data_IF_881272366092
#
_entry.id   IF_881272366092
#
_cell.length_a   1.000
_cell.length_b   1.000
_cell.length_c   1.000
_cell.angle_alpha   90.00
_cell.angle_beta   90.00
_cell.angle_gamma   90.00
#
_symmetry.space_group_name_H-M   'P 1'
#
loop_
_entity.id
_entity.type
_entity.pdbx_description
1 polymer ?
#
# COMPACT_ATOMS: atom_id res chain seq x y z
N UNK A 1 16.73 13.74 2.22
CA UNK A 1 17.57 12.88 2.50
C UNK A 1 19.30 12.86 3.34
N UNK A 2 19.46 12.00 3.72
CA UNK A 2 20.87 12.52 4.82
C UNK A 2 21.86 11.55 4.22
N UNK A 3 23.29 11.97 4.15
CA UNK A 3 24.75 11.55 3.49
C UNK A 3 25.51 12.13 4.03
N UNK A 4 26.35 11.20 4.81
CA UNK A 4 27.62 11.27 5.03
C UNK A 4 28.66 11.41 3.91
N UNK A 5 29.39 12.37 3.52
CA UNK A 5 30.43 13.13 2.08
C UNK A 5 31.41 13.19 2.95
N UNK A 6 32.30 12.91 1.81
CA UNK A 6 33.61 13.68 2.01
C UNK A 6 33.30 14.52 0.46
N UNK A 7 33.77 16.21 1.03
CA UNK A 7 34.12 16.74 -0.02
C UNK A 7 35.09 17.20 0.20
N UNK A 8 35.65 16.70 -1.16
CA UNK A 8 37.42 17.30 -2.16
C UNK A 8 36.91 18.32 -2.54
N UNK A 9 38.01 19.25 -2.01
CA UNK A 9 38.47 20.45 -2.55
C UNK A 9 39.80 20.56 -3.57
N UNK A 10 40.40 21.11 -4.12
CA UNK A 10 41.18 21.11 -4.06
C UNK A 10 41.30 22.76 -4.80
N UNK A 11 42.35 23.90 -4.75
CA UNK A 11 42.72 25.01 -5.67
C UNK A 11 44.06 25.54 -5.34
N UNK A 12 44.64 26.62 -5.76
CA UNK A 12 45.52 27.43 -5.68
C UNK A 12 45.75 28.27 -4.97
N UNK A 13 46.65 28.49 -4.22
CA UNK A 13 46.91 29.59 -3.44
C UNK A 13 48.51 30.07 -3.66
N UNK A 14 48.65 31.67 -4.08
CA UNK A 14 49.73 32.09 -4.27
C UNK A 14 50.89 32.36 -3.51
N UNK A 15 49.80 33.22 -2.32
CA UNK A 15 50.85 32.97 -1.00
C UNK A 15 51.08 32.45 -0.50
N UNK A 16 50.77 30.91 -0.52
CA UNK A 16 50.92 29.66 0.41
C UNK A 16 52.41 28.59 -0.04
N UNK A 17 52.87 29.89 -1.26
CA UNK A 17 54.36 28.88 -2.03
C UNK A 17 55.55 29.13 -1.00
N UNK A 18 56.35 27.80 -1.20
CA UNK A 18 57.60 27.80 -0.73
C UNK A 18 59.04 26.96 -1.49
N UNK A 19 60.09 27.51 -1.64
CA UNK A 19 60.90 26.82 -2.23
C UNK A 19 61.79 25.45 -1.25
N UNK A 20 61.20 24.06 -2.03
CA UNK A 20 61.77 23.10 -0.44
C UNK A 20 63.07 23.25 -0.04
N UNK A 21 64.35 23.51 -0.93
CA UNK A 21 65.65 23.69 -0.96
C UNK A 21 65.93 24.82 0.13
N UNK A 22 65.16 25.51 0.93
CA UNK A 22 64.91 27.10 1.61
C UNK A 22 64.48 25.93 2.77
N UNK A 23 63.41 25.23 2.97
CA UNK A 23 62.84 24.32 4.41
C UNK A 23 63.03 23.29 4.49
N UNK A 24 64.28 22.56 4.53
CA UNK A 24 65.12 21.37 4.66
C UNK A 24 64.08 20.30 3.60
N UNK A 25 63.91 20.62 2.60
CA UNK A 25 63.45 19.72 1.94
C UNK A 25 61.56 19.16 1.88
N UNK A 26 61.20 19.94 2.73
CA UNK A 26 59.58 20.08 3.19
C UNK A 26 58.81 20.66 1.83
N UNK A 27 58.22 19.39 1.52
CA UNK A 27 57.04 19.14 0.57
C UNK A 27 55.59 19.69 0.12
N UNK A 28 55.22 18.99 1.71
CA UNK A 28 53.89 19.64 2.08
C UNK A 28 53.44 19.81 3.37
N UNK A 29 53.34 20.54 4.11
CA UNK A 29 52.33 20.69 5.53
C UNK A 29 50.52 20.86 5.58
N UNK A 30 50.21 20.74 6.70
CA UNK A 30 49.35 20.45 7.34
C UNK A 30 48.63 21.67 8.24
N UNK A 31 47.70 22.01 7.73
CA UNK A 31 47.43 23.68 8.54
C UNK A 31 46.06 23.51 8.86
N UNK A 32 45.30 24.32 9.88
CA UNK A 32 43.87 24.59 10.21
C UNK A 32 43.60 25.43 9.24
N UNK A 33 41.56 24.71 8.99
CA UNK A 33 41.22 25.51 7.90
C UNK A 33 41.01 26.65 8.11
N UNK A 34 40.57 27.26 8.92
CA UNK A 34 40.34 28.39 9.72
C UNK A 34 41.16 29.55 9.81
N UNK A 35 42.58 29.41 9.39
CA UNK A 35 43.99 30.09 9.38
C UNK A 35 43.99 30.73 7.78
N UNK A 36 43.58 29.86 6.95
CA UNK A 36 43.47 29.90 5.17
C UNK A 36 42.60 29.99 5.04
N UNK A 37 42.42 30.62 3.85
CA UNK A 37 41.08 31.55 2.66
C UNK A 37 40.55 29.92 2.19
N UNK A 38 38.83 29.87 2.33
CA UNK A 38 38.30 28.62 2.05
C UNK A 38 37.61 28.91 1.38
N UNK A 39 37.27 27.99 0.05
CA UNK A 39 35.90 28.58 -0.59
C UNK A 39 34.22 28.18 0.23
N UNK A 40 33.63 28.95 0.30
CA UNK A 40 32.38 28.75 1.19
C UNK A 40 31.16 27.72 0.02
N UNK A 41 31.36 26.80 -0.29
CA UNK A 41 30.50 25.34 -1.11
C UNK A 41 30.02 25.42 0.30
N UNK A 42 28.46 25.66 -0.05
CA UNK A 42 27.73 25.15 0.50
C UNK A 42 26.76 24.86 0.39
N UNK A 43 25.49 23.67 0.25
CA UNK A 43 24.51 22.96 -0.40
C UNK A 43 23.32 23.76 -0.17
N UNK A 44 22.61 24.38 -1.43
CA UNK A 44 21.72 25.10 -1.90
C UNK A 44 20.44 24.72 -1.24
N UNK A 45 20.24 23.37 -1.75
CA UNK A 45 19.18 22.44 -0.69
C UNK A 45 19.24 22.08 0.08
N UNK A 46 19.41 22.38 1.59
CA UNK A 46 19.44 21.81 2.84
C UNK A 46 18.57 22.43 3.33
N UNK A 47 18.04 21.22 4.32
CA UNK A 47 16.50 20.80 4.88
C UNK A 47 17.03 21.50 6.57
N UNK A 48 18.44 21.41 7.08
CA UNK A 48 18.44 21.58 8.52
C UNK A 48 19.26 22.54 8.88
N UNK A 49 19.13 23.64 7.88
CA UNK A 49 19.61 24.80 8.41
C UNK A 49 21.22 25.51 8.89
N UNK A 50 21.95 24.08 8.65
CA UNK A 50 23.32 24.13 8.81
C UNK A 50 24.18 23.72 7.74
N UNK A 51 24.85 25.32 7.25
CA UNK A 51 25.00 25.04 5.97
C UNK A 51 26.57 24.78 5.66
N UNK A 52 27.91 25.08 7.09
CA UNK A 52 28.92 24.96 7.38
C UNK A 52 29.66 23.13 7.23
N UNK A 53 30.84 22.83 6.60
CA UNK A 53 31.24 21.53 6.83
C UNK A 53 31.98 21.31 8.71
N UNK A 54 32.79 20.33 8.61
CA UNK A 54 33.42 19.94 9.99
C UNK A 54 34.65 20.62 9.58
N UNK A 55 35.48 21.38 10.71
CA UNK A 55 36.57 21.80 10.81
C UNK A 55 37.87 20.93 10.83
N UNK A 56 38.32 20.97 9.56
CA UNK A 56 39.55 19.70 9.81
C UNK A 56 40.83 20.47 9.10
N UNK A 57 42.11 19.96 9.46
CA UNK A 57 43.24 20.55 8.56
C UNK A 57 43.29 20.51 6.96
N UNK A 58 43.44 21.04 5.90
CA UNK A 58 44.19 21.54 4.39
C UNK A 58 45.01 20.94 5.22
N UNK A 59 46.11 20.41 3.83
CA UNK A 59 47.28 19.61 3.17
C UNK A 59 47.33 20.86 2.42
N UNK A 60 48.33 21.62 2.49
CA UNK A 60 49.02 22.43 1.81
C UNK A 60 50.31 22.10 1.15
N UNK A 61 50.47 22.00 -0.10
CA UNK A 61 51.81 21.58 -0.74
C UNK A 61 52.95 23.05 -1.17
N UNK A 62 54.24 22.71 -1.30
CA UNK A 62 55.52 23.54 -1.91
C UNK A 62 54.48 24.62 -2.91
N UNK A 63 53.94 23.91 -3.68
CA UNK A 63 53.70 24.75 -5.39
C UNK A 63 52.58 26.00 -5.02
N UNK A 64 51.82 25.63 -3.91
CA UNK A 64 50.48 26.50 -3.42
C UNK A 64 49.49 25.26 -3.42
N UNK A 65 49.29 24.30 -4.19
CA UNK A 65 47.96 23.46 -4.36
C UNK A 65 47.66 23.12 -3.31
N UNK A 66 46.12 23.50 -2.40
CA UNK A 66 45.75 23.27 -1.28
C UNK A 66 44.58 22.27 -1.56
N UNK A 67 44.59 21.07 -0.95
CA UNK A 67 43.77 20.16 -0.88
C UNK A 67 42.75 19.80 0.13
N UNK A 68 41.64 20.15 0.31
CA UNK A 68 40.83 19.79 1.65
C UNK A 68 39.47 19.43 1.58
N UNK A 69 39.59 17.75 2.55
CA UNK A 69 38.24 16.59 2.21
C UNK A 69 37.81 17.22 3.47
N UNK A 70 36.81 17.79 3.97
CA UNK A 70 36.46 17.48 5.41
C UNK A 70 35.19 16.63 5.26
N UNK A 71 35.30 15.96 6.17
CA UNK A 71 33.83 15.28 6.59
C UNK A 71 32.43 15.89 6.74
N UNK A 72 31.27 15.87 5.82
CA UNK A 72 30.22 16.48 6.07
C UNK A 72 29.04 15.36 6.33
N UNK A 73 27.93 16.02 7.07
CA UNK A 73 26.30 15.28 7.30
C UNK A 73 25.91 16.44 6.75
N UNK A 74 25.49 15.90 5.07
CA UNK A 74 23.93 16.76 4.23
C UNK A 74 22.67 16.23 4.74
N UNK A 75 22.00 17.27 4.56
CA UNK A 75 20.73 16.69 4.89
C UNK A 75 19.88 17.64 3.61
N UNK A 76 20.04 16.87 2.50
CA UNK A 76 18.91 17.62 1.54
C UNK A 76 18.06 17.12 1.25
N UNK A 77 16.74 18.53 1.14
CA UNK A 77 15.38 18.28 0.22
C UNK A 77 15.70 17.75 -0.83
N UNK A 78 14.66 16.44 -0.76
CA UNK A 78 14.52 15.54 -2.18
C UNK A 78 12.88 15.48 -2.22
N UNK A 79 12.14 15.87 -3.73
CA UNK A 79 10.79 15.30 -3.66
C UNK A 79 10.95 14.04 -3.90
N UNK A 80 9.98 13.03 -3.20
CA UNK A 80 9.99 11.72 -3.05
C UNK A 80 8.95 11.49 -3.82
N UNK A 81 8.77 10.38 -4.71
CA UNK A 81 7.12 9.86 -5.43
C UNK A 81 7.06 8.91 -5.34
N UNK A 82 6.27 8.37 -4.17
CA UNK A 82 5.71 7.09 -3.55
C UNK A 82 4.11 6.45 -4.02
N UNK A 83 4.28 6.90 -5.55
CA UNK A 83 3.15 6.16 -6.79
C UNK A 83 3.51 4.36 -6.44
N UNK A 84 4.35 3.96 -6.74
CA UNK A 84 4.80 2.54 -6.54
C UNK A 84 5.00 1.73 -5.54
N UNK A 85 5.11 2.56 -4.57
CA UNK A 85 5.43 2.43 -2.77
C UNK A 85 5.37 0.67 -3.00
N UNK A 86 6.34 -0.33 -2.01
CA UNK A 86 7.46 -0.18 -1.73
C UNK A 86 8.31 -0.54 -3.29
N UNK A 87 7.95 -0.47 -4.36
CA UNK A 87 8.64 -0.86 -5.89
C UNK A 87 9.53 0.39 -6.53
N UNK A 88 9.54 1.27 -5.57
CA UNK A 88 10.20 2.78 -6.58
C UNK A 88 11.25 3.09 -6.27
N UNK A 89 11.84 4.34 -7.40
CA UNK A 89 12.76 4.51 -7.45
C UNK A 89 12.55 6.31 -7.25
N UNK A 90 13.62 6.42 -6.68
CA UNK A 90 13.86 7.87 -6.54
C UNK A 90 14.88 8.71 -6.94
N UNK A 91 14.80 9.85 -7.52
CA UNK A 91 16.12 10.38 -8.31
C UNK A 91 16.11 12.15 -7.32
N UNK A 92 17.13 11.85 -6.14
CA UNK A 92 17.34 12.79 -5.34
C UNK A 92 18.74 13.69 -6.17
N UNK A 93 18.35 14.97 -5.78
CA UNK A 93 19.95 15.83 -6.40
C UNK A 93 19.89 16.88 -4.93
N UNK A 94 21.36 16.50 -5.28
CA UNK A 94 22.30 17.77 -4.23
C UNK A 94 22.70 18.77 -5.20
N UNK A 95 22.61 20.02 -4.70
CA UNK A 95 23.24 21.31 -5.43
C UNK A 95 24.29 22.49 -4.37
N UNK A 96 25.47 22.18 -5.16
CA UNK A 96 26.66 22.61 -4.15
C UNK A 96 27.04 24.28 -4.63
N UNK A 97 27.03 24.79 -4.46
CA UNK A 97 27.97 26.25 -5.11
C UNK A 97 28.54 27.03 -3.84
N UNK A 98 29.23 28.03 -4.43
CA UNK A 98 29.77 29.18 -3.65
C UNK A 98 28.40 30.19 -3.16
N UNK A 99 28.57 30.36 -1.55
CA UNK A 99 26.93 31.48 -1.64
C UNK A 99 27.77 33.04 -1.55
N UNK A 100 28.71 33.51 -1.60
CA UNK A 100 29.14 34.90 -1.35
C UNK A 100 29.48 35.21 -2.78
N UNK A 101 30.83 34.25 -3.08
CA UNK A 101 30.81 34.80 -4.84
C UNK A 101 30.26 34.25 -5.82
N UNK A 102 30.44 35.04 -6.90
CA UNK A 102 29.97 34.75 -8.80
C UNK A 102 31.44 34.41 -9.21
N UNK A 103 30.45 33.82 -10.19
CA UNK A 103 31.33 33.21 -11.16
C UNK A 103 32.57 33.69 -11.91
N UNK A 104 32.81 35.44 -11.77
CA UNK A 104 33.68 35.74 -12.02
C UNK A 104 34.75 35.49 -11.02
N UNK A 105 34.21 35.33 -9.83
CA UNK A 105 35.40 35.45 -8.83
C UNK A 105 35.90 34.10 -8.16
N UNK A 106 35.13 33.03 -8.41
CA UNK A 106 34.79 31.81 -8.09
C UNK A 106 34.47 30.33 -9.00
N UNK A 107 35.07 30.39 -10.07
CA UNK A 107 34.66 29.11 -10.72
C UNK A 107 34.99 28.09 -10.15
N UNK A 108 33.97 27.28 -10.30
CA UNK A 108 34.04 25.55 -9.68
C UNK A 108 33.94 24.53 -11.05
N UNK A 109 35.06 23.52 -10.56
CA UNK A 109 34.72 22.87 -11.65
C UNK A 109 34.85 20.91 -11.30
N UNK A 110 34.11 20.29 -11.69
CA UNK A 110 34.26 18.78 -11.17
C UNK A 110 35.29 17.89 -11.83
N UNK A 111 36.33 17.31 -10.58
CA UNK A 111 36.89 16.84 -11.30
C UNK A 111 36.61 15.10 -11.96
N UNK A 112 35.94 14.51 -11.50
CA UNK A 112 34.78 13.63 -12.05
C UNK A 112 33.54 13.57 -11.91
N UNK A 113 33.36 13.36 -13.29
CA UNK A 113 31.81 12.90 -13.44
C UNK A 113 30.50 12.11 -12.51
N UNK A 114 31.28 10.82 -12.16
CA UNK A 114 30.70 9.75 -11.04
C UNK A 114 31.26 10.32 -9.81
N UNK A 115 30.36 10.16 -8.72
CA UNK A 115 30.45 9.88 -7.50
C UNK A 115 31.73 8.76 -7.11
N UNK A 116 31.97 8.90 -6.10
CA UNK A 116 33.06 7.96 -5.70
C UNK A 116 32.65 7.61 -4.96
N UNK A 117 32.91 5.83 -5.13
CA UNK A 117 31.37 4.63 -4.22
C UNK A 117 32.82 4.27 -3.46
N UNK A 118 33.99 4.23 -3.40
CA UNK A 118 35.38 3.51 -3.15
C UNK A 118 35.05 3.05 -1.30
N UNK A 119 34.82 3.56 -0.33
CA UNK A 119 34.27 3.62 0.76
C UNK A 119 33.33 3.87 1.26
N UNK A 120 32.00 3.56 0.18
CA UNK A 120 30.53 3.22 0.32
C UNK A 120 30.08 1.56 1.38
N UNK A 121 29.84 2.41 1.94
CA UNK A 121 29.00 1.31 3.04
C UNK A 121 27.44 1.08 2.67
N UNK A 122 27.10 0.14 2.35
CA UNK A 122 25.99 -0.73 1.46
C UNK A 122 24.68 -0.59 2.72
N UNK A 123 23.66 0.15 2.22
CA UNK A 123 22.50 0.45 3.09
C UNK A 123 21.71 -0.76 2.97
N UNK A 124 20.88 -1.21 4.16
CA UNK A 124 20.00 -2.60 3.72
C UNK A 124 18.91 -2.06 3.44
N UNK A 125 18.33 -0.61 3.36
CA UNK A 125 16.98 0.20 2.90
C UNK A 125 17.30 0.23 1.37
N UNK A 126 18.28 0.58 0.61
CA UNK A 126 18.70 1.37 0.17
C UNK A 126 19.89 1.20 -1.25
N UNK A 127 19.81 0.56 -2.87
CA UNK A 127 20.64 0.28 -3.79
C UNK A 127 20.70 1.86 -4.18
N UNK A 128 22.24 2.11 -4.36
CA UNK A 128 22.73 3.18 -5.38
C UNK A 128 22.80 2.67 -6.84
N UNK A 129 21.80 2.99 -7.53
CA UNK A 129 21.51 2.77 -9.34
C UNK A 129 22.90 3.48 -9.83
N UNK A 130 22.69 4.35 -9.99
CA UNK A 130 23.52 5.42 -10.73
C UNK A 130 23.98 7.06 -9.57
N UNK A 131 24.97 7.83 -9.74
CA UNK A 131 25.33 8.59 -8.70
C UNK A 131 26.45 9.51 -9.61
N UNK A 132 25.81 10.47 -10.52
CA UNK A 132 26.31 11.58 -11.29
C UNK A 132 26.25 12.91 -10.85
N UNK A 133 27.61 13.42 -11.32
CA UNK A 133 27.57 15.13 -11.19
C UNK A 133 27.65 16.00 -12.18
N UNK A 134 27.11 17.20 -12.65
CA UNK A 134 26.88 18.13 -13.87
C UNK A 134 27.42 19.30 -13.29
N UNK A 135 28.15 20.14 -14.12
CA UNK A 135 28.08 21.39 -13.87
C UNK A 135 26.80 22.57 -14.28
N UNK A 136 26.18 23.26 -13.70
CA UNK A 136 25.35 23.97 -14.24
C UNK A 136 25.63 25.83 -14.10
N UNK A 137 24.81 26.69 -14.26
CA UNK A 137 25.44 27.95 -14.44
C UNK A 137 23.85 28.53 -14.16
N UNK A 138 23.86 29.18 -12.70
CA UNK A 138 22.54 30.05 -12.88
C UNK A 138 22.84 31.26 -13.09
N UNK A 139 22.33 32.11 -13.67
CA UNK A 139 22.33 33.25 -14.29
C UNK A 139 20.87 34.48 -13.30
N UNK A 140 21.61 35.20 -13.03
CA UNK A 140 20.79 36.50 -12.04
C UNK A 140 20.74 37.73 -12.54
N UNK A 141 20.34 38.50 -13.06
CA UNK A 141 20.51 39.29 -13.44
C UNK A 141 22.39 39.83 -14.84
N UNK A 142 22.91 40.21 -13.79
CA UNK A 142 24.29 40.73 -14.52
C UNK A 142 25.15 39.45 -14.12
N UNK A 143 24.70 38.76 -13.11
CA UNK A 143 25.49 37.51 -12.48
C UNK A 143 25.76 36.33 -13.13
N UNK A 144 26.43 35.26 -12.97
CA UNK A 144 26.22 34.17 -12.98
C UNK A 144 26.60 33.19 -12.14
N UNK A 145 25.69 32.46 -11.52
CA UNK A 145 26.89 31.48 -10.35
C UNK A 145 27.01 30.10 -10.56
N UNK A 146 27.94 29.44 -10.66
CA UNK A 146 28.44 28.20 -10.99
C UNK A 146 27.63 27.45 -10.17
N UNK A 147 27.65 26.36 -10.18
CA UNK A 147 26.71 25.23 -8.74
C UNK A 147 27.43 23.77 -10.11
N UNK A 148 27.23 23.28 -9.02
CA UNK A 148 27.68 21.25 -9.06
C UNK A 148 26.24 20.73 -8.57
N UNK A 149 25.64 19.64 -9.37
CA UNK A 149 24.07 18.90 -8.95
C UNK A 149 24.75 17.60 -9.17
N UNK A 150 25.08 16.76 -8.08
CA UNK A 150 25.02 15.76 -7.83
C UNK A 150 23.71 14.75 -8.02
N UNK A 151 23.12 14.61 -9.09
CA UNK A 151 22.04 13.46 -9.14
C UNK A 151 22.27 12.06 -8.43
N UNK A 152 21.11 11.02 -7.26
CA UNK A 152 21.22 10.04 -6.78
C UNK A 152 19.85 9.05 -7.40
N UNK A 153 20.20 8.28 -8.27
CA UNK A 153 18.94 7.50 -8.17
C UNK A 153 19.19 6.41 -7.42
N UNK A 154 18.64 6.25 -6.69
CA UNK A 154 18.02 5.05 -5.42
C UNK A 154 16.91 4.16 -5.56
N UNK A 155 17.29 2.85 -5.46
CA UNK A 155 16.36 2.00 -5.84
C UNK A 155 15.43 1.51 -4.53
N UNK A 156 14.97 1.35 -4.24
CA UNK A 156 14.36 0.39 -2.99
C UNK A 156 14.47 -0.46 -2.62
N UNK A 157 14.83 -1.71 -1.58
CA UNK A 157 14.78 -3.05 -0.97
C UNK A 157 13.28 -3.19 -0.89
N UNK A 158 12.53 -4.12 -1.18
CA UNK A 158 10.98 -3.95 -0.83
C UNK A 158 11.13 -5.24 0.23
N UNK A 159 11.78 -6.25 0.25
CA UNK A 159 11.64 -7.33 0.97
C UNK A 159 10.46 -6.60 2.47
N UNK A 160 11.11 -6.25 3.50
CA UNK A 160 11.04 -5.87 4.32
C UNK A 160 8.93 -5.55 4.51
N UNK A 161 8.90 -4.60 3.48
CA UNK A 161 7.62 -3.92 3.15
C UNK A 161 6.77 -5.27 2.21
N UNK A 162 7.20 -5.93 1.67
CA UNK A 162 6.22 -7.17 0.83
C UNK A 162 5.88 -7.69 2.06
N UNK A 163 6.85 -8.07 3.00
CA UNK A 163 6.40 -9.47 4.04
C UNK A 163 5.29 -8.68 5.17
N UNK A 164 5.27 -7.55 5.65
CA UNK A 164 5.23 -7.15 6.61
C UNK A 164 3.65 -6.07 6.34
N UNK A 165 3.46 -5.33 5.51
CA UNK A 165 2.55 -5.04 4.89
C UNK A 165 1.89 -5.15 4.08
N UNK A 166 2.18 -5.76 2.07
CA UNK A 166 1.96 -6.47 1.39
C UNK A 166 0.80 -7.78 1.66
N UNK A 167 1.51 -8.65 2.22
CA UNK A 167 0.97 -10.01 3.06
C UNK A 167 0.04 -10.28 3.47
N UNK A 168 -0.15 -9.43 4.29
CA UNK A 168 -0.99 -9.00 5.66
C UNK A 168 -2.61 -8.10 4.74
N UNK A 169 -2.23 -7.27 4.09
CA UNK A 169 -3.53 -6.97 3.05
C UNK A 169 -4.08 -7.67 2.15
N UNK A 170 -3.13 -8.34 1.27
CA UNK A 170 -4.07 -9.35 0.88
C UNK A 170 -4.66 -10.25 1.82
N UNK A 171 -4.38 -10.78 2.68
CA UNK A 171 -4.84 -11.43 3.51
C UNK A 171 -6.31 -10.96 3.95
N UNK A 172 -6.18 -9.85 4.39
CA UNK A 172 -6.93 -9.46 5.04
C UNK A 172 -8.37 -9.16 3.37
N UNK A 173 -7.49 -9.11 2.39
CA UNK A 173 -8.83 -8.54 1.65
C UNK A 173 -9.54 -9.83 1.08
N UNK A 174 -8.65 -11.30 0.94
CA UNK A 174 -9.29 -12.44 1.01
C UNK A 174 -10.63 -13.18 2.38
N UNK A 175 -10.42 -12.05 3.33
CA UNK A 175 -10.95 -12.75 4.54
C UNK A 175 -12.01 -11.68 4.06
N UNK A 176 -12.23 -10.60 3.35
CA UNK A 176 -13.39 -9.94 3.19
C UNK A 176 -14.37 -10.67 2.09
N UNK A 177 -13.72 -11.95 1.28
CA UNK A 177 -14.84 -12.07 0.60
C UNK A 177 -15.13 -13.64 1.41
N UNK A 178 -14.18 -14.06 2.22
CA UNK A 178 -14.52 -15.26 3.22
C UNK A 178 -15.92 -15.35 3.84
N UNK A 179 -16.03 -13.76 4.82
CA UNK A 179 -17.36 -13.20 5.50
C UNK A 179 -18.73 -13.78 4.92
N UNK A 180 -18.70 -13.53 3.37
CA UNK A 180 -20.21 -14.24 2.78
C UNK A 180 -20.79 -15.46 2.59
N UNK A 181 -19.22 -16.11 2.64
CA UNK A 181 -19.32 -17.42 2.95
C UNK A 181 -20.29 -18.04 3.98
N UNK A 182 -19.57 -17.45 5.35
CA UNK A 182 -19.89 -17.77 6.63
C UNK A 182 -21.41 -17.91 7.14
N UNK A 183 -22.24 -18.82 6.67
CA UNK A 183 -23.51 -19.32 7.73
C UNK A 183 -24.39 -17.96 8.71
N UNK A 184 -25.54 -17.33 8.47
CA UNK A 184 -25.47 -16.32 9.43
C UNK A 184 -25.91 -17.07 10.38
N UNK A 185 -26.12 -18.40 10.72
CA UNK A 185 -26.35 -18.62 12.04
C UNK A 185 -26.42 -18.55 13.39
N UNK A 186 -24.73 -18.12 13.26
CA UNK A 186 -24.15 -18.20 14.58
C UNK A 186 -23.67 -16.38 15.05
N UNK A 187 -23.93 -15.42 14.22
CA UNK A 187 -23.96 -14.45 14.92
C UNK A 187 -21.94 -13.99 14.92
N UNK A 188 -21.24 -14.79 14.92
CA UNK A 188 -20.16 -14.17 14.69
C UNK A 188 -19.85 -13.57 13.18
N UNK A 189 -20.76 -13.57 12.38
CA UNK A 189 -20.21 -13.21 10.78
C UNK A 189 -20.25 -11.53 11.25
N UNK A 190 -20.62 -10.97 12.14
CA UNK A 190 -20.97 -9.50 11.99
C UNK A 190 -19.44 -9.00 13.25
N UNK A 191 -19.20 -10.39 14.13
CA UNK A 191 -17.74 -10.16 14.60
C UNK A 191 -16.67 -10.20 13.48
N UNK A 192 -16.98 -11.04 13.00
CA UNK A 192 -15.59 -11.34 11.59
C UNK A 192 -15.40 -9.82 10.78
N UNK A 193 -16.81 -9.57 10.26
CA UNK A 193 -16.77 -7.81 9.41
C UNK A 193 -16.29 -6.99 9.98
N UNK A 194 -16.44 -6.91 11.62
CA UNK A 194 -16.19 -5.44 12.40
C UNK A 194 -14.12 -5.66 12.72
N UNK A 195 -14.02 -7.00 13.01
CA UNK A 195 -12.62 -7.35 13.48
C UNK A 195 -11.53 -6.78 11.84
N UNK A 196 -12.32 -7.08 10.75
CA UNK A 196 -11.88 -6.94 9.54
C UNK A 196 -11.55 -5.49 9.27
N UNK A 197 -13.05 -4.58 9.35
CA UNK A 197 -12.49 -3.28 9.30
C UNK A 197 -11.98 -2.78 10.21
N UNK A 198 -11.93 -2.66 11.44
CA UNK A 198 -10.91 -2.39 12.56
C UNK A 198 -9.12 -2.55 11.95
N UNK A 199 -9.17 -4.05 11.70
CA UNK A 199 -7.66 -4.33 11.18
C UNK A 199 -7.85 -3.53 9.83
N UNK A 200 -8.36 -2.77 8.94
CA UNK A 200 -8.02 -2.39 7.41
C UNK A 200 -7.54 -0.72 7.84
N UNK A 201 -8.51 -0.32 9.11
CA UNK A 201 -8.04 0.79 9.82
C UNK A 201 -6.27 1.05 10.50
N UNK A 202 -6.09 0.43 11.09
CA UNK A 202 -5.20 0.30 11.76
C UNK A 202 -3.68 0.06 10.75
N UNK A 203 -4.16 -1.00 9.68
CA UNK A 203 -3.05 -0.85 8.32
C UNK A 203 -3.22 0.71 8.11
N UNK A 204 -4.39 0.96 7.64
CA UNK A 204 -4.54 2.59 7.05
C UNK A 204 -3.32 3.63 7.53
N UNK A 205 -3.80 3.75 9.08
CA UNK A 205 -2.64 4.37 9.68
C UNK A 205 -1.29 3.97 9.87
N UNK A 206 -1.26 2.83 9.81
CA UNK A 206 0.28 2.66 9.91
C UNK A 206 1.03 2.72 8.02
N UNK A 207 0.02 2.99 7.23
CA UNK A 207 1.05 3.31 6.13
C UNK A 207 0.92 5.00 5.89
N UNK A 208 0.08 5.85 6.64
CA UNK A 208 -0.17 7.13 6.45
C UNK A 208 1.04 7.68 7.49
N UNK A 209 1.49 6.70 8.78
CA UNK A 209 2.81 6.79 9.41
C UNK A 209 4.35 7.12 8.47
N UNK A 210 4.22 6.29 7.65
CA UNK A 210 5.50 5.32 7.01
C UNK A 210 5.56 6.94 6.10
N UNK A 211 4.49 6.60 5.24
CA UNK A 211 4.75 7.82 3.81
C UNK A 211 4.51 9.26 3.94
N UNK A 212 5.08 9.92 3.61
CA UNK A 212 5.71 11.47 4.22
C UNK A 212 4.12 11.97 3.86
N UNK A 213 3.43 12.68 4.20
CA UNK A 213 1.98 13.51 3.94
C UNK A 213 2.50 14.59 2.91
N UNK A 214 2.36 13.98 1.65
CA UNK A 214 2.18 14.68 0.51
C UNK A 214 1.14 14.57 -0.50
N UNK A 215 -0.10 15.77 -0.74
CA UNK A 215 -1.01 15.68 -1.52
C UNK A 215 -0.84 15.44 -2.94
N UNK A 216 0.61 15.52 -3.53
CA UNK A 216 1.06 15.45 -4.89
C UNK A 216 0.45 14.17 -5.68
N UNK A 217 0.79 12.89 -4.99
CA UNK A 217 0.36 11.63 -5.10
C UNK A 217 -0.19 10.93 -3.92
N UNK A 218 -1.02 9.62 -4.25
CA UNK A 218 -1.16 8.70 -3.54
C UNK A 218 -1.00 7.19 -3.83
N UNK A 219 -0.59 6.84 -2.55
CA UNK A 219 0.21 5.06 -3.35
C UNK A 219 -0.63 4.44 -3.35
N UNK A 220 -0.60 3.58 -4.59
CA UNK A 220 -1.76 2.89 -5.02
C UNK A 220 -1.70 1.57 -4.12
N UNK A 221 -1.22 1.48 -3.06
CA UNK A 221 -1.30 0.55 -2.03
C UNK A 221 -2.54 1.37 -1.24
N UNK A 222 -2.05 2.56 -0.62
CA UNK A 222 -3.35 3.78 0.15
C UNK A 222 -4.41 3.53 -0.55
N UNK A 223 -4.81 3.35 -1.90
CA UNK A 223 -6.02 3.44 -2.53
C UNK A 223 -6.62 2.15 -2.53
N UNK A 224 -5.69 0.85 -2.79
CA UNK A 224 -6.55 -0.21 -2.33
C UNK A 224 -6.88 -0.74 -1.07
N UNK A 225 -5.88 -0.10 -0.38
CA UNK A 225 -7.07 -0.05 1.15
C UNK A 225 -8.26 1.06 1.35
N UNK A 226 -8.24 1.69 0.82
CA UNK A 226 -9.35 2.41 0.82
C UNK A 226 -10.25 2.29 0.22
N UNK A 227 -10.21 1.21 -0.99
CA UNK A 227 -10.99 0.63 -2.01
C UNK A 227 -11.96 -0.62 -0.88
N UNK A 228 -10.64 -1.06 -0.57
CA UNK A 228 -11.34 -2.37 0.60
C UNK A 228 -12.00 -2.01 1.88
N UNK A 229 -11.69 -0.70 1.90
CA UNK A 229 -12.39 -0.29 3.27
C UNK A 229 -13.70 -0.27 3.13
N UNK A 230 -14.06 0.74 1.62
CA UNK A 230 -15.62 0.95 1.44
C UNK A 230 -16.18 -0.40 1.02
N UNK A 231 -15.67 -0.95 0.25
CA UNK A 231 -16.61 -2.64 0.40
C UNK A 231 -16.75 -3.18 1.79
N UNK A 232 -15.56 -3.40 2.41
CA UNK A 232 -15.91 -3.79 3.60
C UNK A 232 -17.26 -3.47 4.76
N UNK A 233 -17.07 -1.51 4.46
CA UNK A 233 -18.03 -0.88 5.03
C UNK A 233 -19.41 -1.61 4.48
N UNK A 234 -19.31 -1.24 2.82
CA UNK A 234 -20.73 -1.66 2.13
C UNK A 234 -21.50 -2.92 2.22
N UNK A 235 -20.35 -4.47 3.06
CA UNK A 235 -20.20 -5.80 3.20
C UNK A 235 -21.59 -5.31 4.21
N UNK A 236 -20.87 -4.80 5.41
CA UNK A 236 -21.44 -4.67 6.90
C UNK A 236 -22.85 -4.53 6.88
N UNK A 237 -23.24 -3.57 6.03
CA UNK A 237 -24.67 -2.90 5.63
C UNK A 237 -25.28 -3.80 5.00
N UNK A 238 -24.97 -4.74 4.38
CA UNK A 238 -25.94 -5.41 3.46
C UNK A 238 -25.75 -6.97 4.52
N UNK A 239 -24.90 -6.99 5.34
CA UNK A 239 -24.94 -8.25 6.07
C UNK A 239 -25.93 -7.91 7.22
N UNK A 240 -26.20 -6.46 7.94
CA UNK A 240 -27.31 -6.61 8.97
C UNK A 240 -28.62 -6.62 7.69
N UNK A 241 -28.65 -5.90 6.96
CA UNK A 241 -29.89 -6.42 6.26
C UNK A 241 -30.24 -7.95 5.62
N UNK A 242 -29.57 -8.57 5.70
CA UNK A 242 -29.75 -9.86 5.34
C UNK A 242 -29.93 -10.70 6.73
N UNK A 243 -29.46 -10.54 7.57
CA UNK A 243 -29.65 -10.48 9.18
C UNK A 243 -31.44 -10.16 9.67
N UNK A 244 -31.59 -8.73 9.11
CA UNK A 244 -32.82 -8.47 9.26
C UNK A 244 -33.49 -9.46 8.65
N UNK A 245 -33.52 -9.88 7.46
CA UNK A 245 -34.32 -10.62 6.63
C UNK A 245 -34.16 -12.22 7.43
N UNK A 246 -33.14 -12.83 7.83
CA UNK A 246 -33.19 -14.23 7.83
C UNK A 246 -33.79 -14.00 9.74
N UNK A 247 -33.67 -13.55 10.20
CA UNK A 247 -34.74 -12.92 11.67
C UNK A 247 -36.19 -12.57 11.46
N UNK A 248 -36.66 -12.36 10.30
CA UNK A 248 -37.80 -11.74 10.22
C UNK A 248 -38.75 -13.40 10.63
N UNK A 249 -39.05 -13.30 10.98
CA UNK A 249 -40.31 -14.59 11.79
C UNK A 249 -41.67 -14.21 11.55
N UNK A 250 -42.63 -15.65 11.00
CA UNK A 250 -44.32 -15.51 10.88
C UNK A 250 -44.97 -14.82 11.52
N UNK A 251 -44.91 -14.39 12.70
CA UNK A 251 -45.68 -13.39 13.81
C UNK A 251 -46.04 -12.30 13.51
N UNK A 252 -44.88 -11.63 12.79
CA UNK A 252 -45.39 -10.28 11.96
C UNK A 252 -45.42 -9.62 10.51
N UNK A 253 -45.75 -10.57 9.78
CA UNK A 253 -45.36 -10.60 7.90
C UNK A 253 -46.09 -12.41 7.93
N UNK A 254 -47.69 -12.24 7.46
CA UNK A 254 -48.32 -13.36 7.21
C UNK A 254 -47.98 -13.94 5.63
N UNK A 255 -47.81 -12.49 4.82
CA UNK A 255 -48.09 -12.39 3.30
C UNK A 255 -46.06 -11.83 2.75
N UNK A 256 -45.79 -12.79 2.44
CA UNK A 256 -44.22 -12.24 1.46
C UNK A 256 -44.87 -11.76 0.26
N UNK A 257 -44.69 -10.90 -0.22
CA UNK A 257 -44.94 -9.87 -1.12
C UNK A 257 -44.52 -10.90 -2.54
N UNK A 258 -45.48 -11.07 -3.32
CA UNK A 258 -45.54 -12.00 -5.01
C UNK A 258 -44.57 -12.21 -5.45
N UNK A 259 -44.10 -10.81 -6.29
CA UNK A 259 -42.55 -10.28 -6.18
C UNK A 259 -41.48 -11.34 -5.76
N UNK A 260 -41.05 -10.84 -4.30
CA UNK A 260 -40.02 -11.56 -3.82
C UNK A 260 -39.81 -12.66 -4.10
N UNK A 261 -41.08 -13.40 -3.70
CA UNK A 261 -41.14 -14.99 -3.98
C UNK A 261 -41.26 -15.42 -5.48
N UNK A 262 -41.10 -14.78 -6.92
CA UNK A 262 -40.76 -14.80 -7.69
C UNK A 262 -39.68 -14.54 -8.46
N UNK A 263 -38.99 -14.05 -7.70
CA UNK A 263 -37.33 -12.93 -7.65
C UNK A 263 -36.70 -14.37 -6.97
N UNK A 264 -36.52 -14.57 -5.94
CA UNK A 264 -35.83 -15.54 -4.62
C UNK A 264 -36.02 -16.35 -4.67
N UNK A 265 -37.29 -17.06 -5.12
CA UNK A 265 -37.29 -18.33 -4.76
C UNK A 265 -37.38 -19.22 -6.02
N UNK A 266 -37.64 -18.69 -7.51
CA UNK A 266 -37.47 -19.12 -8.55
C UNK A 266 -36.56 -19.04 -9.50
N UNK A 267 -36.17 -17.37 -9.93
CA UNK A 267 -35.86 -16.64 -10.43
C UNK A 267 -33.94 -16.97 -10.30
N UNK A 268 -33.38 -16.39 -9.32
CA UNK A 268 -31.82 -16.11 -8.85
C UNK A 268 -31.41 -17.60 -8.06
N UNK A 269 -32.21 -18.93 -7.48
CA UNK A 269 -31.51 -19.94 -7.11
C UNK A 269 -31.44 -20.72 -8.41
N UNK A 270 -32.57 -20.49 -9.54
CA UNK A 270 -31.30 -20.95 -11.13
C UNK A 270 -30.41 -20.66 -11.54
N UNK A 271 -30.09 -19.11 -11.47
CA UNK A 271 -29.31 -18.24 -11.94
C UNK A 271 -27.79 -19.13 -10.78
N UNK A 272 -28.06 -19.00 -9.75
CA UNK A 272 -27.06 -19.45 -8.63
C UNK A 272 -26.55 -20.77 -8.80
N UNK A 273 -27.17 -21.85 -9.29
CA UNK A 273 -27.18 -22.54 -9.50
C UNK A 273 -27.42 -24.01 -7.92
N UNK A 274 -28.33 -23.52 -7.18
CA UNK A 274 -28.90 -23.68 -6.12
C UNK A 274 -30.27 -24.42 -6.55
N UNK A 275 -29.66 -25.42 -5.51
CA UNK A 275 -30.81 -26.57 -5.74
C UNK A 275 -32.06 -26.36 -4.81
N UNK A 276 -33.13 -26.04 -5.29
CA UNK A 276 -34.26 -25.14 -4.68
C UNK A 276 -35.15 -26.44 -3.66
N UNK A 277 -35.13 -26.03 -2.00
CA UNK A 277 -36.44 -27.10 -1.73
C UNK A 277 -37.50 -27.32 -2.16
N UNK A 278 -37.74 -26.22 -2.93
CA UNK A 278 -39.46 -26.27 -3.68
C UNK A 278 -39.73 -27.65 -3.84
N UNK A 279 -38.65 -28.69 -5.05
CA UNK A 279 -38.98 -29.81 -5.08
C UNK A 279 -39.27 -31.05 -4.46
N UNK A 280 -39.12 -30.61 -3.32
CA UNK A 280 -39.81 -32.07 -2.07
C UNK A 280 -41.69 -31.92 -1.95
N UNK A 281 -41.90 -30.36 -2.53
CA UNK A 281 -43.04 -30.51 -1.81
C UNK A 281 -44.24 -31.23 -2.85
N UNK A 282 -43.92 -30.75 -4.07
CA UNK A 282 -44.62 -32.07 -5.31
C UNK A 282 -44.71 -33.59 -5.22
N UNK A 283 -43.71 -33.84 -4.46
CA UNK A 283 -43.71 -35.41 -4.06
C UNK A 283 -44.93 -35.85 -3.31
N UNK A 284 -44.66 -35.03 -2.15
CA UNK A 284 -45.75 -35.53 -0.98
C UNK A 284 -47.20 -35.57 -1.18
N UNK A 285 -47.85 -34.70 -2.17
CA UNK A 285 -49.32 -34.71 -2.53
C UNK A 285 -50.01 -35.56 -3.24
N UNK A 286 -49.27 -36.95 -3.52
CA UNK A 286 -49.70 -38.02 -4.14
C UNK A 286 -50.19 -38.87 -3.32
N UNK A 287 -49.60 -38.58 -1.86
CA UNK A 287 -50.22 -40.55 -1.27
C UNK A 287 -50.67 -40.49 -0.56
N UNK A 288 -51.98 -38.87 -0.05
CA UNK A 288 -52.95 -38.88 0.91
C UNK A 288 -54.14 -39.35 0.10
N UNK A 289 -54.29 -40.66 -0.21
CA UNK A 289 -55.79 -40.28 -0.99
C UNK A 289 -57.03 -41.85 0.66
N UNK A 290 -57.80 -41.40 1.07
CA UNK A 290 -59.45 -41.73 1.14
C UNK A 290 -59.06 -43.14 1.64
N UNK A 291 -59.35 -42.71 3.32
CA UNK A 291 -60.80 -44.23 3.87
C UNK A 291 -61.28 -43.63 4.89
N UNK A 292 -62.81 -43.85 4.20
CA UNK A 292 -63.55 -43.75 5.45
C UNK A 292 -64.10 -44.51 6.30
N UNK A 293 -64.82 -44.40 7.34
CA UNK A 293 -65.02 -45.56 8.18
C UNK A 293 -65.90 -44.88 9.54
N UNK A 294 -67.42 -45.21 9.71
CA UNK A 294 -68.28 -45.36 10.71
C UNK A 294 -68.32 -46.10 11.92
N UNK A 295 -68.64 -45.78 13.23
CA UNK A 295 -69.61 -45.12 13.82
C UNK A 295 -69.50 -45.28 15.17
N UNK A 296 -71.11 -44.40 15.91
CA UNK A 296 -70.94 -44.76 17.24
C UNK A 296 -70.05 -44.33 18.48
N UNK A 297 -70.10 -43.41 19.15
CA UNK A 297 -70.29 -43.34 20.19
C UNK A 297 -70.52 -41.69 21.04
N UNK A 298 -71.65 -40.79 20.70
CA UNK A 298 -71.81 -39.68 20.27
C UNK A 298 -71.21 -38.10 21.69
N UNK A 299 -71.08 -38.61 22.54
CA UNK A 299 -70.57 -37.66 23.69
C UNK A 299 -69.13 -37.76 24.10
N UNK A 300 -68.77 -38.59 23.75
CA UNK A 300 -67.00 -38.85 24.53
C UNK A 300 -66.23 -38.99 22.87
N UNK A 301 -66.54 -39.76 22.06
CA UNK A 301 -65.99 -39.45 20.69
C UNK A 301 -66.10 -38.47 19.84
N UNK A 302 -66.89 -37.23 20.03
CA UNK A 302 -67.00 -35.76 20.01
C UNK A 302 -65.95 -35.15 20.46
N UNK A 303 -66.08 -35.40 21.81
CA UNK A 303 -64.49 -34.65 22.31
C UNK A 303 -63.34 -34.87 22.02
N UNK A 304 -63.08 -36.26 21.91
CA UNK A 304 -61.69 -36.61 21.36
C UNK A 304 -61.65 -36.27 20.00
N UNK A 305 -62.93 -36.28 19.04
CA UNK A 305 -62.27 -36.16 17.68
C UNK A 305 -62.00 -34.30 17.44
N UNK A 306 -62.78 -33.38 18.44
CA UNK A 306 -62.74 -32.13 18.49
C UNK A 306 -61.10 -31.87 18.40
N UNK A 307 -60.77 -32.81 20.09
CA UNK A 307 -59.24 -33.24 20.49
C UNK A 307 -58.25 -33.03 18.75
N UNK A 308 -58.61 -34.03 18.54
CA UNK A 308 -57.88 -34.68 17.12
C UNK A 308 -58.04 -33.45 16.17
N UNK A 309 -59.18 -33.05 15.90
CA UNK A 309 -59.21 -31.85 15.04
C UNK A 309 -58.56 -30.71 15.56
N UNK A 310 -58.63 -30.42 16.47
CA UNK A 310 -57.48 -29.47 17.50
C UNK A 310 -56.01 -29.28 17.10
N UNK A 311 -55.40 -30.89 17.48
CA UNK A 311 -54.74 -31.26 17.38
C UNK A 311 -54.22 -31.34 16.10
N UNK A 312 -54.51 -31.59 14.76
CA UNK A 312 -54.19 -31.44 13.65
C UNK A 312 -54.65 -29.91 12.73
N UNK A 313 -55.26 -29.01 13.37
CA UNK A 313 -55.11 -27.66 13.14
C UNK A 313 -53.99 -26.52 13.42
N UNK A 314 -53.87 -27.21 14.76
CA UNK A 314 -52.39 -26.68 15.17
C UNK A 314 -51.07 -27.15 14.91
N UNK A 315 -50.73 -28.37 14.51
CA UNK A 315 -49.84 -29.36 13.86
C UNK A 315 -49.98 -28.56 12.09
N UNK A 316 -50.83 -28.37 11.52
CA UNK A 316 -51.01 -27.55 10.47
C UNK A 316 -50.55 -26.20 10.28
N UNK A 317 -51.32 -25.41 11.19
CA UNK A 317 -50.49 -23.97 11.57
C UNK A 317 -49.05 -24.05 12.09
N UNK A 318 -48.28 -24.81 12.50
CA UNK A 318 -47.19 -24.81 13.40
C UNK A 318 -46.52 -25.00 12.05
N UNK A 319 -46.65 -25.84 10.98
CA UNK A 319 -46.48 -26.43 9.94
C UNK A 319 -46.00 -25.29 8.71
N UNK A 320 -47.14 -24.69 8.83
CA UNK A 320 -47.42 -22.81 7.81
C UNK A 320 -46.95 -22.29 8.42
N UNK A 321 -46.28 -21.83 10.03
CA UNK A 321 -45.24 -21.36 9.84
C UNK A 321 -44.02 -21.65 10.07
N UNK A 322 -43.44 -23.03 10.32
CA UNK A 322 -42.32 -23.17 9.79
C UNK A 322 -41.88 -23.26 8.39
N UNK A 323 -43.01 -23.36 7.35
CA UNK A 323 -42.73 -23.36 5.76
C UNK A 323 -42.32 -21.69 6.00
N UNK A 324 -43.00 -20.82 6.29
CA UNK A 324 -42.74 -19.46 5.72
C UNK A 324 -41.58 -18.68 6.52
N UNK A 325 -40.80 -19.42 7.64
CA UNK A 325 -39.81 -19.11 7.93
C UNK A 325 -38.30 -19.40 7.27
N UNK A 326 -38.86 -21.21 7.00
CA UNK A 326 -37.73 -21.84 5.61
C UNK A 326 -37.47 -20.78 4.86
N UNK A 327 -38.85 -20.42 3.92
CA UNK A 327 -38.81 -19.37 2.67
C UNK A 327 -37.82 -18.24 3.04
N UNK A 328 -38.01 -17.55 4.31
CA UNK A 328 -37.26 -16.85 4.62
C UNK A 328 -35.97 -16.90 5.03
N UNK A 329 -35.79 -17.46 5.88
CA UNK A 329 -34.47 -18.06 5.97
C UNK A 329 -33.35 -18.19 4.15
N UNK A 330 -34.17 -19.29 3.34
CA UNK A 330 -33.59 -19.62 1.98
C UNK A 330 -33.42 -18.48 1.46
N UNK A 331 -34.34 -17.30 1.28
CA UNK A 331 -34.35 -16.01 0.58
C UNK A 331 -32.93 -14.90 1.25
N UNK A 332 -32.74 -15.00 2.64
CA UNK A 332 -31.52 -14.48 3.19
C UNK A 332 -29.94 -14.95 2.58
N UNK A 333 -30.43 -16.97 2.60
CA UNK A 333 -29.45 -17.54 2.07
C UNK A 333 -28.82 -17.17 0.30
N UNK A 334 -30.02 -16.92 -0.69
CA UNK A 334 -30.05 -16.42 -1.64
C UNK A 334 -29.26 -15.36 -1.89
N UNK A 335 -29.59 -14.37 -1.04
CA UNK A 335 -29.39 -12.93 -1.10
C UNK A 335 -27.86 -12.79 -1.06
N UNK A 336 -27.36 -13.37 -0.05
CA UNK A 336 -26.01 -13.94 0.79
C UNK A 336 -25.36 -14.49 -0.69
N UNK A 337 -25.43 -14.95 -1.18
CA UNK A 337 -24.70 -15.79 -2.16
C UNK A 337 -24.10 -15.10 -3.40
N UNK A 338 -25.52 -13.96 -3.60
CA UNK A 338 -25.77 -13.68 -5.04
C UNK A 338 -24.56 -12.17 -4.81
N UNK A 339 -24.70 -11.83 -3.29
CA UNK A 339 -23.66 -10.89 -3.01
C UNK A 339 -22.39 -11.39 -2.53
N UNK A 340 -22.25 -12.66 -2.65
CA UNK A 340 -20.62 -13.35 -2.63
C UNK A 340 -20.20 -13.00 -3.66
N UNK A 341 -21.25 -13.56 -5.02
CA UNK A 341 -20.61 -13.28 -6.39
C UNK A 341 -20.40 -12.09 -7.02
N UNK A 342 -21.12 -11.28 -6.68
CA UNK A 342 -20.90 -9.41 -6.95
C UNK A 342 -19.53 -9.32 -6.40
N UNK A 343 -19.53 -9.34 -4.97
CA UNK A 343 -18.13 -8.79 -4.37
C UNK A 343 -17.22 -9.47 -4.65
N UNK A 344 -16.97 -10.66 -5.02
CA UNK A 344 -16.06 -11.55 -5.70
C UNK A 344 -15.61 -11.25 -7.20
N UNK A 345 -16.38 -10.55 -8.04
CA UNK A 345 -16.16 -10.43 -9.05
C UNK A 345 -15.79 -8.72 -9.02
N UNK A 346 -16.51 -7.88 -8.23
CA UNK A 346 -16.02 -6.43 -8.53
C UNK A 346 -14.46 -6.82 -7.48
N UNK A 347 -14.52 -7.54 -6.43
CA UNK A 347 -12.60 -7.28 -5.91
C UNK A 347 -11.43 -8.00 -7.09
N UNK A 348 -12.09 -9.43 -7.67
CA UNK A 348 -11.03 -9.53 -8.62
C UNK A 348 -11.05 -8.46 -9.37
N UNK A 349 -11.95 -7.82 -10.14
CA UNK A 349 -11.88 -6.89 -11.50
C UNK A 349 -10.50 -5.59 -10.62
N UNK A 350 -11.10 -5.45 -9.40
CA UNK A 350 -10.61 -4.09 -8.98
C UNK A 350 -9.18 -4.26 -8.08
N UNK A 351 -9.18 -5.69 -7.78
CA UNK A 351 -7.54 -6.34 -7.54
C UNK A 351 -6.78 -6.34 -9.07
N UNK A 352 -7.37 -6.92 -10.02
CA UNK A 352 -6.40 -6.82 -10.98
C UNK A 352 -5.98 -5.21 -11.62
N UNK A 353 -7.03 -4.18 -11.43
CA UNK A 353 -6.52 -3.11 -12.56
C UNK A 353 -5.83 -2.20 -11.66
N UNK A 354 -5.66 -2.51 -10.04
CA UNK A 354 -4.94 -1.51 -9.38
C UNK A 354 -3.76 -2.25 -9.23
N UNK A 355 -3.33 -3.75 -9.43
CA UNK A 355 -1.87 -4.00 -9.68
C UNK A 355 -1.29 -4.35 -10.91
N UNK A 356 -2.08 -4.21 -12.10
CA UNK A 356 -1.35 -4.52 -13.05
C UNK A 356 -0.73 -3.17 -13.43
N UNK A 357 -0.99 -1.94 -13.14
CA UNK A 357 0.49 -0.50 -13.35
C UNK A 357 1.71 -1.00 -12.33
N UNK A 358 1.47 -1.62 -10.80
CA UNK A 358 2.74 -2.27 -9.94
C UNK A 358 3.53 -3.05 -10.79
N UNK A 359 2.86 -4.49 -11.25
CA UNK A 359 3.65 -5.40 -11.98
C UNK A 359 4.36 -5.17 -12.79
N UNK A 360 3.64 -3.56 -14.06
CA UNK A 360 4.54 -3.68 -15.02
C UNK A 360 5.51 -2.47 -14.65
N UNK A 361 5.76 -1.72 -13.74
CA UNK A 361 6.08 -1.10 -13.05
C UNK A 361 7.56 -2.09 -12.90
N UNK A 362 6.90 -3.00 -11.76
CA UNK A 362 7.99 -3.73 -11.35
C UNK A 362 9.32 -4.51 -12.29
N UNK A 363 8.24 -5.32 -13.32
CA UNK A 363 8.98 -5.40 -14.55
C UNK A 363 10.09 -4.87 -15.17
N UNK A 364 9.46 -3.61 -15.07
CA UNK A 364 10.43 -2.28 -16.49
C UNK A 364 11.39 -2.16 -15.12
N UNK A 365 11.16 -2.05 -14.17
CA UNK A 365 12.75 -1.78 -13.24
C UNK A 365 13.99 -3.21 -12.78
N UNK A 366 13.09 -4.48 -13.42
CA UNK A 366 14.00 -5.52 -12.77
C UNK A 366 14.43 -5.97 -14.06
N UNK A 367 13.90 -5.93 -15.21
CA UNK A 367 14.15 -6.27 -17.04
C UNK A 367 15.89 -5.50 -17.60
N UNK A 368 16.12 -4.42 -16.88
CA UNK A 368 16.89 -3.47 -17.89
C UNK A 368 18.13 -3.74 -16.35
N UNK A 369 18.29 -4.53 -15.03
CA UNK A 369 18.92 -4.75 -14.39
C UNK A 369 19.65 -5.77 -14.94
N UNK A 370 18.55 -7.12 -15.09
CA UNK A 370 19.17 -8.43 -15.74
C UNK A 370 20.05 -8.23 -17.17
N UNK A 371 19.68 -7.22 -17.90
CA UNK A 371 20.39 -6.84 -19.60
C UNK A 371 21.62 -6.58 -18.74
N UNK A 372 21.79 -5.51 -17.90
CA UNK A 372 23.04 -4.83 -17.46
C UNK A 372 24.32 -5.51 -16.56
N UNK A 373 23.49 -6.79 -16.18
CA UNK A 373 24.87 -7.48 -15.35
C UNK A 373 25.19 -8.37 -16.74
N UNK A 374 23.85 -8.56 -17.42
CA UNK A 374 24.83 -9.59 -18.16
C UNK A 374 25.58 -8.84 -19.05
N UNK A 375 25.56 -7.99 -19.36
CA UNK A 375 27.14 -7.41 -20.07
C UNK A 375 28.23 -6.50 -19.35
N UNK A 376 27.94 -7.02 -18.16
CA UNK A 376 28.92 -5.90 -16.98
C UNK A 376 30.17 -7.46 -16.84
N UNK A 377 29.41 -8.73 -17.03
CA UNK A 377 30.54 -9.83 -16.97
C UNK A 377 31.37 -10.11 -17.93
N UNK A 378 31.54 -9.21 -18.60
CA UNK A 378 32.34 -9.42 -20.30
C UNK A 378 33.49 -8.04 -20.27
N UNK A 379 33.76 -7.72 -19.50
CA UNK A 379 34.70 -6.48 -19.38
C UNK A 379 35.45 -6.50 -18.10
N UNK A 380 36.40 -7.43 -17.61
CA UNK A 380 37.43 -7.21 -16.86
C UNK A 380 38.15 -8.54 -17.62
#
# INVERSE_FOLDING_TARGET
MTTNVWLKQEWVDVKLRWAPKEFAGITSIRVPSDSIWIPDIVLYDNADGRFEGSVTKAVVKYDGTISWTPPANYKSSCVIDVTFFPFDLQNCSMKFGSWTYDGSQVDINLEDFHVDKRDFFDNGEWEIVTATGFKGNRTDGCCWYPYITYSFIIKRLPLFYTLFLIIPCIGLSFLTILVFYLPSNEGEKISLCTSVLVSLTVFLLVIEEIIPSSSKVIPLIGEYLVFTMIFVTLSIVITVFAINIHNRSSSTHNAMAPWVRKIFLHKLPKLLCMRSHVDRYFTRKEETGMTNGSDSSRNTLEAALDSIRYITRHVIKEHEVREVVEDWKFVAQVLDRMFLWTFLLVSIVGSIFLFIPVIHKWANIIVPIHIGNMYGDRTT
#
